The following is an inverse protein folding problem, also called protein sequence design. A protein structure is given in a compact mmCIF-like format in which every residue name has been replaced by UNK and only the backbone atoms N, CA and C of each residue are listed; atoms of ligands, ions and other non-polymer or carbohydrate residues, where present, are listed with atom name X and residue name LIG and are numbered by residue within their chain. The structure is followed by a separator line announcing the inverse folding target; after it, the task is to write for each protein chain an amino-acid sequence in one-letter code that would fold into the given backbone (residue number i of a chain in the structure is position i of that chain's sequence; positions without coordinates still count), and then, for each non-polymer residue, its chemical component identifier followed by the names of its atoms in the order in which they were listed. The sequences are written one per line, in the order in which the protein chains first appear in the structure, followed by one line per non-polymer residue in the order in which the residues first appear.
data_IF_743082690154
#
_entry.id   IF_743082690154
#
_cell.length_a   1.000
_cell.length_b   1.000
_cell.length_c   1.000
_cell.angle_alpha   90.00
_cell.angle_beta   90.00
_cell.angle_gamma   90.00
#
_symmetry.space_group_name_H-M   'P 1'
#
loop_
_entity.id
_entity.type
_entity.pdbx_description
1 polymer ?
#
# COMPACT_ATOMS: atom_id res chain seq x y z
N UNK A 1 -2.31 -13.58 -6.04
CA UNK A 1 -3.07 -12.08 -6.12
C UNK A 1 -2.81 -11.26 -5.88
N UNK A 2 -3.06 -10.20 -5.95
CA UNK A 2 -2.39 -8.62 -5.77
C UNK A 2 -2.69 -7.95 -4.83
N UNK A 3 -2.24 -6.75 -4.15
CA UNK A 3 -3.16 -6.00 -3.27
C UNK A 3 -3.03 -5.14 -3.32
N UNK A 4 -4.33 -4.19 -3.47
CA UNK A 4 -5.01 -2.92 -4.07
C UNK A 4 -5.25 -2.10 -2.66
N UNK A 5 -4.30 -0.63 -2.57
CA UNK A 5 -4.76 0.59 -1.67
C UNK A 5 -6.53 1.25 -2.12
N UNK A 6 -7.65 0.38 -1.54
CA UNK A 6 -8.40 1.26 -2.32
C UNK A 6 -9.18 2.11 -1.00
N UNK A 7 -9.54 3.62 -1.60
CA UNK A 7 -10.25 4.45 -0.68
C UNK A 7 -11.41 3.75 0.73
N UNK A 8 -12.01 3.82 1.49
CA UNK A 8 -12.87 3.58 2.03
C UNK A 8 -14.33 3.68 1.40
N UNK A 9 -14.32 4.72 0.96
CA UNK A 9 -15.22 5.29 -0.17
C UNK A 9 -15.86 4.91 -1.44
N UNK A 10 -14.82 3.85 -1.82
CA UNK A 10 -14.97 3.09 -3.31
C UNK A 10 -14.75 1.31 -2.51
N UNK A 11 -14.70 1.21 -1.52
CA UNK A 11 -14.91 -0.17 -0.95
C UNK A 11 -16.43 -0.81 -1.30
N UNK A 12 -16.91 -2.05 -2.10
CA UNK A 12 -17.97 -2.85 -1.96
C UNK A 12 -17.67 -3.64 -1.48
N UNK A 13 -19.00 -4.22 -0.65
CA UNK A 13 -18.96 -5.66 -0.48
C UNK A 13 -18.79 -6.84 -1.36
N UNK A 14 -18.35 -7.51 -0.62
CA UNK A 14 -17.70 -9.01 -1.05
C UNK A 14 -15.81 -8.64 -1.52
N UNK A 15 -15.55 -7.56 -1.03
CA UNK A 15 -14.20 -7.30 -1.27
C UNK A 15 -13.56 -7.82 0.04
N UNK A 16 -12.21 -8.47 0.02
CA UNK A 16 -11.50 -8.97 1.03
C UNK A 16 -10.51 -8.54 1.73
N UNK A 17 -10.11 -8.04 2.48
CA UNK A 17 -9.03 -7.57 3.46
C UNK A 17 -7.73 -8.15 2.95
N UNK A 18 -6.74 -7.62 3.03
CA UNK A 18 -5.56 -8.20 3.18
C UNK A 18 -4.67 -7.93 4.58
N UNK A 19 -5.07 -6.75 5.45
CA UNK A 19 -4.52 -6.45 6.49
C UNK A 19 -5.49 -5.73 7.06
N UNK A 20 -5.25 -5.95 8.42
CA UNK A 20 -6.30 -5.55 9.83
C UNK A 20 -5.86 -4.51 9.84
N UNK A 21 -7.46 -3.26 10.00
CA UNK A 21 -7.70 -2.02 9.45
C UNK A 21 -8.09 -1.93 11.21
N UNK A 22 -7.26 -0.71 11.81
CA UNK A 22 -7.55 -0.45 12.98
C UNK A 22 -7.78 1.35 13.32
N UNK A 23 -8.39 1.88 14.23
CA UNK A 23 -8.99 3.04 14.33
C UNK A 23 -7.45 3.97 14.90
N UNK A 24 -7.56 5.34 14.83
CA UNK A 24 -6.78 6.39 15.44
C UNK A 24 -5.97 6.15 16.61
N UNK A 25 -7.26 5.72 17.64
CA UNK A 25 -7.11 4.68 18.50
C UNK A 25 -6.31 3.45 18.96
N UNK A 26 -5.53 3.13 17.87
CA UNK A 26 -5.41 1.45 17.43
C UNK A 26 -6.25 0.18 18.28
N UNK A 27 -7.16 0.77 18.01
CA UNK A 27 -8.50 -0.19 18.12
C UNK A 27 -8.59 -0.93 16.69
N UNK A 28 -8.27 -2.60 17.25
CA UNK A 28 -9.35 -3.35 15.79
C UNK A 28 -10.40 -2.75 15.62
N UNK A 29 -10.65 -2.95 14.27
CA UNK A 29 -11.97 -2.36 13.54
C UNK A 29 -12.59 -3.72 12.80
N UNK A 30 -11.42 -4.35 11.49
CA UNK A 30 -11.43 -5.48 10.97
C UNK A 30 -9.58 -6.08 10.98
N UNK A 31 -10.37 -7.67 10.52
CA UNK A 31 -9.29 -8.05 10.54
C UNK A 31 -8.57 -8.55 9.50
N UNK A 32 -7.11 -8.97 8.86
CA UNK A 32 -6.71 -9.42 7.92
C UNK A 32 -7.53 -10.59 7.29
N UNK A 33 -7.57 -10.68 5.88
CA UNK A 33 -8.78 -11.97 5.13
C UNK A 33 -10.03 -11.66 5.65
N UNK A 34 -10.43 -10.33 5.98
CA UNK A 34 -11.87 -10.39 6.28
C UNK A 34 -13.05 -10.30 4.76
N UNK A 35 -13.82 -10.58 4.98
CA UNK A 35 -14.85 -10.30 3.74
C UNK A 35 -15.58 -9.03 4.11
N UNK A 36 -15.12 -8.14 3.31
CA UNK A 36 -15.77 -6.59 3.94
C UNK A 36 -17.86 -7.12 3.28
N UNK A 37 -18.41 -6.69 4.56
CA UNK A 37 -19.52 -6.69 4.26
C UNK A 37 -20.12 -5.16 4.27
N UNK A 38 -21.87 -4.38 3.95
CA UNK A 38 -21.97 -3.29 3.98
C UNK A 38 -21.87 -2.63 5.62
N UNK A 39 -22.20 -3.81 6.43
CA UNK A 39 -21.73 -2.67 7.89
C UNK A 39 -20.48 -2.89 8.05
N UNK A 40 -19.50 -3.69 7.65
CA UNK A 40 -18.04 -2.94 7.95
C UNK A 40 -17.51 -1.97 7.54
N UNK A 41 -17.86 -1.96 5.78
CA UNK A 41 -17.73 -0.29 5.33
C UNK A 41 -18.21 0.93 6.24
N UNK A 42 -19.64 0.86 7.00
CA UNK A 42 -19.81 1.71 7.48
C UNK A 42 -19.37 1.59 8.53
N UNK A 43 -18.61 0.20 9.47
CA UNK A 43 -17.98 0.99 10.46
C UNK A 43 -16.67 1.63 10.31
N UNK A 44 -16.21 1.12 9.16
CA UNK A 44 -14.68 1.78 8.57
C UNK A 44 -14.90 3.42 8.31
N UNK A 45 -16.37 3.74 7.70
CA UNK A 45 -16.18 5.08 7.80
C UNK A 45 -16.76 5.61 8.73
N UNK A 46 -16.79 5.34 10.23
CA UNK A 46 -17.79 5.78 11.29
C UNK A 46 -16.52 5.96 11.83
N UNK A 47 -15.39 5.06 11.68
CA UNK A 47 -13.94 5.35 12.65
C UNK A 47 -13.27 6.11 11.55
N UNK A 48 -13.35 7.04 10.43
CA UNK A 48 -12.74 7.52 9.63
C UNK A 48 -11.35 7.13 9.13
N UNK A 49 -11.59 6.25 9.17
CA UNK A 49 -10.46 4.95 8.39
C UNK A 49 -10.85 5.14 6.69
N UNK A 50 -9.48 5.85 6.02
CA UNK A 50 -9.46 6.43 5.28
C UNK A 50 -9.44 5.64 3.94
N UNK A 51 -8.79 4.66 4.14
CA UNK A 51 -8.21 3.39 2.98
C UNK A 51 -8.10 2.09 3.79
N UNK A 52 -8.08 0.93 2.69
CA UNK A 52 -8.22 -0.34 3.25
C UNK A 52 -7.14 -1.02 2.07
N UNK A 53 -6.51 -1.88 2.50
CA UNK A 53 -5.43 -2.91 1.64
C UNK A 53 -6.34 -4.53 1.34
N UNK A 54 -7.11 -4.24 -0.11
CA UNK A 54 -7.85 -5.37 -0.51
C UNK A 54 -7.08 -6.28 -1.21
N UNK A 55 -7.46 -7.78 -1.58
CA UNK A 55 -6.91 -8.63 -2.35
C UNK A 55 -7.44 -8.40 -3.76
N UNK A 56 -7.31 -8.22 -4.73
CA UNK A 56 -7.55 -8.26 -6.60
C UNK A 56 -7.39 -9.57 -7.13
N UNK A 57 -8.34 -10.12 -7.31
CA UNK A 57 -8.24 -10.62 -8.70
C UNK A 57 -8.08 -10.23 -9.86
N UNK A 58 -7.07 -11.46 -10.37
CA UNK A 58 -6.18 -10.56 -12.10
C UNK A 58 -7.38 -10.78 -13.35
N UNK A 59 -8.60 -10.20 -12.77
CA UNK A 59 -9.58 -10.17 -14.23
C UNK A 59 -10.13 -9.11 -14.37
N UNK A 60 -9.60 -8.22 -15.20
CA UNK A 60 -10.22 -7.33 -15.61
C UNK A 60 -10.18 -5.73 -15.28
N UNK A 61 -9.61 -4.75 -15.74
CA UNK A 61 -8.83 -3.36 -15.10
C UNK A 61 -10.11 -2.38 -14.49
N UNK A 62 -10.03 -2.14 -12.92
CA UNK A 62 -10.81 -1.12 -12.64
C UNK A 62 -9.94 -0.03 -12.08
N UNK A 63 -9.70 1.27 -12.33
CA UNK A 63 -9.29 2.54 -12.24
C UNK A 63 -9.07 2.86 -11.07
N UNK A 64 -8.91 3.59 -10.35
CA UNK A 64 -9.14 4.70 -9.20
C UNK A 64 -7.81 3.96 -7.73
N UNK A 65 -7.23 5.01 -7.11
CA UNK A 65 -5.73 4.86 -7.30
C UNK A 65 -5.15 6.13 -7.45
N UNK A 66 -5.49 7.20 -6.99
CA UNK A 66 -4.68 8.48 -7.01
C UNK A 66 -3.01 8.26 -6.53
N UNK A 67 -2.04 8.46 -6.50
CA UNK A 67 -0.84 7.74 -6.21
C UNK A 67 -0.37 9.54 -5.57
N UNK A 68 -0.87 9.45 -4.20
CA UNK A 68 -0.31 10.91 -3.28
C UNK A 68 1.08 10.06 -2.84
N UNK A 69 2.01 9.88 -3.78
CA UNK A 69 3.20 9.25 -3.45
C UNK A 69 3.85 10.23 -3.14
N UNK A 70 4.05 10.83 -1.70
CA UNK A 70 5.01 11.72 -1.73
C UNK A 70 6.49 11.38 -2.17
N UNK A 71 7.03 11.92 -3.40
CA UNK A 71 8.61 11.67 -3.90
C UNK A 71 9.55 11.82 -2.43
N UNK A 72 10.07 10.34 -1.90
CA UNK A 72 11.22 10.61 -1.43
C UNK A 72 11.97 9.03 -1.55
N UNK A 73 12.74 8.87 -1.84
CA UNK A 73 14.04 8.38 -2.04
C UNK A 73 14.14 7.69 -3.48
N UNK A 74 15.06 7.80 -4.35
CA UNK A 74 15.98 7.00 -5.26
C UNK A 74 17.70 7.33 -4.73
N UNK A 75 18.44 7.09 -4.78
CA UNK A 75 19.69 7.12 -4.73
C UNK A 75 20.38 6.83 -5.39
N UNK A 76 21.87 7.34 -6.18
CA UNK A 76 22.59 6.63 -6.55
C UNK A 76 23.42 6.89 -8.33
N UNK A 77 24.75 7.55 -8.19
CA UNK A 77 25.60 6.93 -9.40
C UNK A 77 24.89 7.37 -10.73
N UNK A 78 25.95 7.79 -11.50
CA UNK A 78 27.26 7.70 -12.08
C UNK A 78 27.76 9.53 -12.05
N UNK A 79 29.28 9.69 -11.61
CA UNK A 79 30.31 9.83 -12.89
C UNK A 79 31.83 10.17 -11.60
N UNK A 80 32.65 9.52 -12.21
CA UNK A 80 33.64 8.76 -12.90
C UNK A 80 35.24 9.28 -13.05
N UNK A 81 35.77 8.39 -13.01
CA UNK A 81 37.88 8.32 -13.25
C UNK A 81 38.46 9.03 -12.70
N UNK A 82 39.18 8.44 -11.55
CA UNK A 82 40.78 8.68 -11.83
C UNK A 82 41.50 7.78 -11.74
N UNK A 83 42.42 7.35 -12.66
CA UNK A 83 43.67 7.24 -12.57
C UNK A 83 43.72 5.60 -11.80
N UNK A 84 43.98 4.53 -11.83
CA UNK A 84 45.20 3.19 -11.39
C UNK A 84 46.66 3.49 -12.14
N UNK A 85 47.51 3.75 -11.02
CA UNK A 85 48.90 3.35 -11.42
C UNK A 85 49.23 2.80 -10.33
N UNK A 86 50.17 1.20 -10.24
CA UNK A 86 50.58 0.74 -9.62
C UNK A 86 52.26 0.40 -9.95
N UNK A 87 52.92 -0.50 -9.06
CA UNK A 87 53.61 -0.05 -7.18
C UNK A 87 54.97 0.13 -7.37
N UNK A 88 55.58 -0.69 -6.82
CA UNK A 88 57.04 -1.24 -6.39
C UNK A 88 57.94 0.70 -5.56
N UNK A 89 58.58 0.03 -4.48
CA UNK A 89 58.67 -1.26 -3.79
C UNK A 89 60.19 -1.51 -3.37
N UNK A 90 60.32 -1.78 -2.02
CA UNK A 90 61.43 -2.29 -1.34
C UNK A 90 61.00 -2.52 0.04
#
# INVERSE_FOLDING_TARGET
MKIKKVLTANLKPGMVSSEAAYTYTNHLVIQSNTVLTEEIIEKLKYYAVKAVKVYVQEESENTSGTVNSKQSNVLETVEGVSAQVLPEGE
#
